data_IF_286573614935
#
_entry.id   IF_286573614935
#
_cell.length_a   1.000
_cell.length_b   1.000
_cell.length_c   1.000
_cell.angle_alpha   90.00
_cell.angle_beta   90.00
_cell.angle_gamma   90.00
#
_symmetry.space_group_name_H-M   'P 1'
#
loop_
_entity.id
_entity.type
_entity.pdbx_description
1 polymer ?
#
# COMPACT_ATOMS: atom_id res chain seq x y z
N UNK A 1 -13.78 -28.41 27.94
CA UNK A 1 -13.24 -26.50 28.19
C UNK A 1 -13.64 -26.30 29.17
N UNK A 2 -12.70 -24.98 30.00
CA UNK A 2 -13.76 -24.35 30.66
C UNK A 2 -14.35 -22.86 30.19
N UNK A 3 -15.12 -21.98 30.74
CA UNK A 3 -15.50 -21.05 30.01
C UNK A 3 -14.43 -19.87 29.97
N UNK A 4 -13.84 -20.01 31.01
CA UNK A 4 -12.57 -19.36 30.42
C UNK A 4 -11.69 -19.39 29.27
N UNK A 5 -11.66 -20.82 29.09
CA UNK A 5 -10.62 -21.19 28.35
C UNK A 5 -11.44 -21.29 26.71
N UNK A 6 -12.68 -20.83 26.47
CA UNK A 6 -13.71 -21.18 25.16
C UNK A 6 -13.08 -19.20 24.73
N UNK A 7 -13.45 -18.49 25.94
CA UNK A 7 -13.52 -17.06 25.30
C UNK A 7 -12.24 -16.49 25.38
N UNK A 8 -10.64 -17.30 26.02
CA UNK A 8 -9.65 -16.92 25.09
C UNK A 8 -9.23 -18.05 24.17
N UNK A 9 -9.94 -18.71 23.40
CA UNK A 9 -10.23 -19.77 21.85
C UNK A 9 -10.74 -18.32 20.92
N UNK A 10 -11.18 -17.47 21.33
CA UNK A 10 -12.55 -16.06 20.09
C UNK A 10 -11.50 -15.03 19.59
N UNK A 11 -11.90 -14.44 18.70
CA UNK A 11 -11.54 -13.39 18.15
C UNK A 11 -12.43 -12.17 19.26
N UNK A 12 -11.22 -11.38 19.63
CA UNK A 12 -11.82 -10.69 20.63
C UNK A 12 -13.09 -9.64 19.40
N UNK A 13 -14.30 -8.83 20.64
CA UNK A 13 -14.81 -7.89 20.00
C UNK A 13 -14.14 -6.81 19.32
N UNK A 14 -13.13 -6.61 20.28
CA UNK A 14 -12.44 -5.15 20.01
C UNK A 14 -11.65 -5.14 18.47
N UNK A 15 -11.17 -6.63 18.36
CA UNK A 15 -10.55 -6.86 17.60
C UNK A 15 -11.59 -6.83 16.33
N UNK A 16 -12.62 -7.72 15.85
CA UNK A 16 -13.91 -7.39 15.00
C UNK A 16 -14.33 -6.23 14.45
N UNK A 17 -13.92 -5.00 15.67
CA UNK A 17 -14.42 -3.81 15.33
C UNK A 17 -13.30 -3.00 14.96
N UNK A 18 -12.20 -3.57 14.99
CA UNK A 18 -11.45 -2.35 14.50
C UNK A 18 -10.83 -3.51 12.68
N UNK A 19 -11.08 -4.66 12.73
CA UNK A 19 -10.72 -4.99 11.29
C UNK A 19 -12.00 -4.59 10.77
N UNK A 20 -13.14 -4.48 11.11
CA UNK A 20 -14.27 -3.79 10.31
C UNK A 20 -13.98 -2.47 9.82
N UNK A 21 -13.71 -1.20 10.82
CA UNK A 21 -13.03 0.06 10.13
C UNK A 21 -12.05 -0.18 9.20
N UNK A 22 -11.28 -1.15 9.59
CA UNK A 22 -9.56 -1.13 8.64
C UNK A 22 -10.07 -1.43 6.96
N UNK A 23 -11.21 -2.45 7.36
CA UNK A 23 -11.66 -3.09 5.90
C UNK A 23 -12.54 -2.08 5.00
N UNK A 24 -13.81 -1.75 5.86
CA UNK A 24 -14.01 -0.17 5.14
C UNK A 24 -13.18 0.68 4.60
N UNK A 25 -12.59 1.64 5.61
CA UNK A 25 -11.58 2.60 5.23
C UNK A 25 -10.66 2.21 4.19
N UNK A 26 -10.01 1.21 4.27
CA UNK A 26 -9.08 0.82 2.99
C UNK A 26 -9.83 0.37 1.89
N UNK A 27 -11.02 0.07 1.67
CA UNK A 27 -11.63 -0.17 0.53
C UNK A 27 -12.68 0.72 -0.07
N UNK A 28 -13.51 1.58 1.13
CA UNK A 28 -14.47 2.84 0.71
C UNK A 28 -13.61 3.91 0.40
N UNK A 29 -12.51 4.06 1.47
CA UNK A 29 -11.96 5.40 1.04
C UNK A 29 -11.11 5.82 0.15
N UNK A 30 -10.61 4.91 -0.41
CA UNK A 30 -9.98 5.55 -1.75
C UNK A 30 -10.95 5.81 -2.87
N UNK A 31 -12.02 5.03 -3.22
CA UNK A 31 -13.13 5.02 -4.39
C UNK A 31 -13.33 6.72 -3.45
N UNK A 32 -14.21 7.03 -2.13
CA UNK A 32 -14.47 8.75 -1.71
C UNK A 32 -13.44 9.35 -2.38
N UNK A 33 -11.95 9.38 -2.02
CA UNK A 33 -11.00 10.30 -2.39
C UNK A 33 -11.28 10.60 -3.97
N UNK A 34 -10.99 9.59 -4.59
CA UNK A 34 -11.47 9.41 -5.74
C UNK A 34 -12.95 10.50 -6.20
N UNK A 35 -13.87 10.05 -5.79
CA UNK A 35 -14.95 10.88 -6.50
C UNK A 35 -15.05 12.41 -5.96
N UNK A 36 -14.25 13.02 -4.45
CA UNK A 36 -14.27 13.99 -3.91
C UNK A 36 -13.47 15.10 -4.47
N UNK A 37 -11.91 14.28 -4.93
CA UNK A 37 -11.12 14.51 -5.59
C UNK A 37 -11.62 15.38 -6.78
N UNK A 38 -12.40 14.37 -7.50
CA UNK A 38 -13.13 14.74 -9.15
C UNK A 38 -13.74 15.62 -8.89
N UNK A 39 -14.66 15.95 -8.09
CA UNK A 39 -15.98 16.67 -7.90
C UNK A 39 -15.44 18.06 -7.69
N UNK A 40 -13.99 18.33 -7.40
CA UNK A 40 -13.18 19.71 -6.63
C UNK A 40 -12.41 20.29 -8.12
N UNK A 41 -11.19 18.90 -8.76
CA UNK A 41 -10.49 19.55 -10.04
C UNK A 41 -11.18 18.79 -11.40
N UNK A 42 -11.81 17.81 -11.30
CA UNK A 42 -12.73 17.83 -12.49
C UNK A 42 -11.14 17.58 -13.27
N UNK A 43 -10.15 16.38 -13.12
CA UNK A 43 -9.16 15.99 -14.08
C UNK A 43 -9.48 14.47 -14.88
N UNK A 44 -8.92 14.36 -15.89
CA UNK A 44 -9.04 13.19 -16.76
C UNK A 44 -9.23 11.89 -15.76
N UNK A 45 -10.59 11.20 -15.97
CA UNK A 45 -10.97 9.60 -15.18
C UNK A 45 -9.82 8.58 -15.23
N UNK A 46 -9.20 8.63 -16.73
CA UNK A 46 -8.04 7.97 -17.14
C UNK A 46 -7.12 8.01 -15.95
N UNK A 47 -6.82 9.08 -15.43
CA UNK A 47 -5.88 9.16 -14.64
C UNK A 47 -5.71 8.28 -13.53
N UNK A 48 -7.18 7.73 -12.56
CA UNK A 48 -7.14 7.02 -11.57
C UNK A 48 -7.17 5.38 -11.76
N UNK A 49 -7.34 5.47 -13.14
CA UNK A 49 -7.50 4.10 -13.65
C UNK A 49 -6.45 3.49 -14.22
N UNK A 50 -5.40 4.46 -14.80
CA UNK A 50 -4.28 4.19 -15.60
C UNK A 50 -3.54 4.10 -13.69
N UNK A 51 -3.30 4.57 -12.85
CA UNK A 51 -2.37 4.55 -11.81
C UNK A 51 -2.86 3.00 -10.73
N UNK A 52 -4.16 2.70 -11.05
CA UNK A 52 -4.93 0.94 -10.84
C UNK A 52 -3.68 0.11 -11.81
N UNK A 53 -4.39 0.19 -12.91
CA UNK A 53 -3.76 -0.94 -13.57
C UNK A 53 -1.92 -1.00 -13.66
N UNK A 54 -1.89 0.06 -13.65
CA UNK A 54 -0.50 0.17 -12.91
C UNK A 54 0.22 -0.91 -11.92
N UNK A 55 -0.21 -0.58 -10.89
CA UNK A 55 -0.31 -1.03 -9.50
C UNK A 55 -0.36 -2.77 -9.73
N UNK A 56 -1.81 -2.89 -10.59
CA UNK A 56 -2.16 -4.36 -10.98
C UNK A 56 -0.75 -4.97 -11.57
N UNK A 57 -0.51 -4.29 -12.95
CA UNK A 57 0.57 -4.92 -13.50
C UNK A 57 2.11 -5.10 -12.82
N UNK A 58 2.64 -3.85 -12.49
CA UNK A 58 3.60 -3.81 -12.32
C UNK A 58 4.38 -4.61 -10.97
N UNK A 59 2.78 -4.81 -9.75
CA UNK A 59 3.33 -5.38 -8.31
C UNK A 59 2.60 -6.74 -8.73
N UNK A 60 1.39 -6.85 -8.87
CA UNK A 60 0.77 -8.15 -8.38
C UNK A 60 0.99 -8.94 -9.34
N UNK A 61 1.06 -8.78 -10.90
CA UNK A 61 1.18 -9.78 -11.93
C UNK A 61 2.33 -10.09 -12.15
N UNK A 62 3.10 -8.91 -11.82
CA UNK A 62 4.94 -9.17 -12.33
C UNK A 62 5.80 -9.01 -11.53
N UNK A 63 6.19 -8.14 -9.90
CA UNK A 63 6.86 -8.35 -9.17
C UNK A 63 6.86 -9.30 -8.46
N UNK A 64 5.43 -9.53 -6.92
CA UNK A 64 5.18 -10.30 -6.50
C UNK A 64 5.21 -11.61 -7.12
N UNK A 65 4.53 -12.34 -7.96
CA UNK A 65 4.98 -13.85 -8.35
C UNK A 65 6.44 -13.89 -8.48
N UNK A 66 7.27 -13.08 -9.06
CA UNK A 66 8.43 -12.82 -9.41
C UNK A 66 9.24 -13.28 -7.77
N UNK A 67 9.28 -12.07 -7.02
CA UNK A 67 9.91 -12.21 -5.69
C UNK A 67 9.07 -13.77 -4.89
N UNK A 68 8.13 -14.13 -5.04
CA UNK A 68 7.49 -14.90 -4.48
C UNK A 68 7.32 -16.50 -4.95
N UNK A 69 7.30 -16.68 -5.95
CA UNK A 69 7.40 -17.94 -6.55
C UNK A 69 8.72 -18.63 -7.28
N UNK A 70 9.20 -17.28 -8.07
CA UNK A 70 10.86 -17.94 -8.96
C UNK A 70 11.82 -17.44 -8.30
N UNK A 71 11.93 -16.16 -7.50
CA UNK A 71 13.11 -15.99 -7.40
C UNK A 71 13.52 -17.49 -5.86
N UNK A 72 12.50 -17.80 -5.10
CA UNK A 72 12.69 -18.70 -3.69
C UNK A 72 13.57 -20.16 -4.08
N UNK A 73 13.65 -20.44 -5.57
CA UNK A 73 13.77 -21.39 -6.52
C UNK A 73 15.18 -21.14 -6.61
N UNK A 74 15.75 -20.18 -6.86
CA UNK A 74 17.54 -20.06 -6.94
C UNK A 74 18.58 -19.82 -5.34
N UNK A 75 19.24 -20.72 -5.74
CA UNK A 75 20.09 -20.86 -4.64
C UNK A 75 20.91 -19.42 -4.05
N UNK A 76 21.38 -18.64 -4.75
CA UNK A 76 21.66 -17.27 -5.14
C UNK A 76 21.24 -16.43 -4.25
N UNK A 77 19.78 -16.58 -4.94
CA UNK A 77 18.85 -15.54 -4.20
C UNK A 77 18.64 -16.20 -2.38
N UNK A 78 18.52 -17.22 -1.96
CA UNK A 78 18.01 -17.93 -0.79
C UNK A 78 19.69 -17.53 0.10
N UNK A 79 20.61 -17.37 -0.62
CA UNK A 79 21.82 -17.68 0.02
C UNK A 79 22.67 -16.30 0.71
N UNK A 80 21.97 -14.99 -0.47
CA UNK A 80 22.81 -14.09 -0.24
C UNK A 80 21.65 -12.85 -0.11
N UNK A 81 20.41 -13.23 -0.72
CA UNK A 81 19.36 -11.91 -0.42
C UNK A 81 18.34 -12.38 0.82
N UNK A 82 17.93 -13.83 1.24
CA UNK A 82 17.37 -13.80 1.97
C UNK A 82 17.59 -14.49 3.37
N UNK A 83 19.10 -14.71 3.35
CA UNK A 83 19.99 -14.94 4.61
C UNK A 83 20.50 -14.05 5.53
N UNK A 84 19.97 -12.65 5.15
CA UNK A 84 20.39 -11.49 5.83
C UNK A 84 19.32 -10.80 5.64
N UNK A 85 18.39 -10.02 7.06
CA UNK A 85 17.68 -9.09 6.87
C UNK A 85 17.86 -7.95 6.45
N UNK A 86 19.10 -7.62 5.98
CA UNK A 86 19.38 -6.07 5.94
C UNK A 86 19.74 -5.93 4.26
N UNK A 87 19.98 -7.38 3.81
CA UNK A 87 19.83 -7.44 2.36
C UNK A 87 18.40 -7.66 1.50
N UNK A 88 17.80 -8.68 2.13
CA UNK A 88 16.27 -8.74 1.99
C UNK A 88 15.40 -7.71 2.06
N UNK A 89 15.23 -6.79 3.01
CA UNK A 89 14.68 -5.53 3.49
C UNK A 89 14.95 -4.84 2.42
N UNK A 90 16.39 -4.40 1.85
CA UNK A 90 17.07 -3.65 0.63
C UNK A 90 16.46 -4.27 -0.43
N UNK A 91 16.69 -5.55 -0.76
CA UNK A 91 16.11 -5.64 -1.79
C UNK A 91 14.66 -5.39 -2.03
N UNK A 92 14.26 -5.84 -1.41
CA UNK A 92 12.61 -5.90 -1.17
C UNK A 92 12.41 -4.60 -1.36
N UNK A 93 12.76 -3.30 -0.61
CA UNK A 93 11.89 -2.13 -0.93
C UNK A 93 12.89 -1.38 -2.53
N UNK A 94 14.11 -1.95 -2.88
CA UNK A 94 14.49 -1.76 -4.22
C UNK A 94 13.15 -1.92 -5.05
N UNK A 95 13.63 -3.42 -5.05
CA UNK A 95 12.46 -4.09 -6.28
C UNK A 95 11.31 -3.00 -5.94
N UNK A 96 10.61 -2.87 -5.01
CA UNK A 96 9.39 -2.36 -5.30
C UNK A 96 9.10 -1.04 -5.86
N UNK A 97 10.34 0.12 -5.05
CA UNK A 97 10.56 1.10 -5.77
C UNK A 97 11.07 1.13 -7.59
N UNK A 98 11.54 -0.04 -8.05
CA UNK A 98 11.85 -0.67 -9.34
C UNK A 98 11.05 -0.53 -10.11
N UNK A 99 9.95 -1.48 -10.34
CA UNK A 99 8.83 -2.04 -10.55
C UNK A 99 7.86 -0.77 -10.62
N UNK A 100 7.42 -0.19 -9.89
CA UNK A 100 6.25 0.51 -9.37
C UNK A 100 6.06 1.89 -9.92
N UNK A 101 7.79 2.62 -9.45
CA UNK A 101 8.27 3.85 -10.23
C UNK A 101 8.11 4.21 -11.82
N UNK A 102 9.25 2.91 -12.15
CA UNK A 102 9.25 2.71 -13.47
C UNK A 102 7.95 2.21 -14.18
N UNK A 103 6.96 1.71 -14.14
CA UNK A 103 5.61 1.44 -14.11
C UNK A 103 4.78 3.14 -14.22
N UNK A 104 5.22 3.74 -12.69
CA UNK A 104 4.21 5.18 -13.16
C UNK A 104 4.87 6.02 -14.47
N UNK A 105 6.37 5.71 -14.23
CA UNK A 105 7.26 6.72 -15.62
C UNK A 105 6.33 6.55 -16.77
N UNK A 106 6.23 5.15 -17.07
CA UNK A 106 5.95 4.77 -17.88
C UNK A 106 4.40 5.20 -18.78
N UNK A 107 3.76 4.79 -17.81
CA UNK A 107 2.16 5.29 -17.42
C UNK A 107 2.52 7.02 -18.05
N UNK A 108 2.76 7.99 -17.50
CA UNK A 108 2.76 9.40 -17.37
C UNK A 108 3.54 9.40 -18.55
N UNK A 109 4.64 9.46 -19.46
CA UNK A 109 5.25 9.26 -21.01
C UNK A 109 4.60 8.53 -21.84
N UNK A 110 3.46 7.67 -21.76
CA UNK A 110 3.37 6.45 -22.78
C UNK A 110 1.53 7.08 -22.92
N UNK A 111 1.07 6.98 -21.79
CA UNK A 111 -0.44 6.87 -21.67
C UNK A 111 -1.21 8.16 -21.37
N UNK A 112 -0.15 8.86 -20.58
CA UNK A 112 -0.79 10.19 -19.63
C UNK A 112 -0.37 11.17 -20.32
N UNK A 113 0.44 11.47 -21.85
CA UNK A 113 1.32 12.63 -22.18
C UNK A 113 0.72 13.77 -22.57
N UNK A 114 -0.60 13.48 -22.94
CA UNK A 114 -1.44 15.27 -23.16
C UNK A 114 -1.86 15.09 -21.68
N UNK A 115 -1.98 14.55 -20.43
CA UNK A 115 -2.69 15.06 -19.22
C UNK A 115 -1.67 15.21 -18.09
N UNK A 116 -0.10 15.64 -18.43
CA UNK A 116 0.66 15.66 -17.90
C UNK A 116 0.24 16.97 -16.49
N UNK A 117 -0.57 17.02 -15.56
CA UNK A 117 -0.72 18.29 -14.84
C UNK A 117 -0.63 17.25 -13.40
N UNK A 118 -0.81 18.22 -12.29
CA UNK A 118 -0.72 18.50 -10.99
C UNK A 118 -1.97 17.74 -10.49
N UNK A 119 -3.37 17.53 -11.32
CA UNK A 119 -4.32 17.38 -10.57
C UNK A 119 -4.19 15.81 -11.28
N UNK A 120 -4.34 15.43 -12.32
CA UNK A 120 -3.93 14.19 -12.96
C UNK A 120 -2.54 13.18 -12.17
N UNK A 121 -1.73 14.21 -11.86
CA UNK A 121 -0.29 13.50 -11.21
C UNK A 121 -1.53 12.73 -9.44
N UNK A 122 -2.20 13.32 -9.08
CA UNK A 122 -2.62 13.23 -7.78
C UNK A 122 -3.45 11.99 -8.12
N UNK A 123 -4.34 12.06 -9.03
CA UNK A 123 -5.54 11.46 -9.48
C UNK A 123 -4.71 10.15 -9.61
N UNK A 124 -3.91 9.88 -10.76
CA UNK A 124 -3.03 8.99 -10.60
C UNK A 124 -2.79 8.35 -9.48
N UNK A 125 -1.94 9.08 -8.73
CA UNK A 125 -1.86 8.55 -6.86
C UNK A 125 -2.87 7.89 -6.17
N UNK A 126 -4.14 8.40 -6.68
CA UNK A 126 -5.34 8.10 -5.99
C UNK A 126 -5.63 6.60 -6.43
N UNK A 127 -5.63 6.40 -7.36
CA UNK A 127 -5.93 5.42 -8.23
C UNK A 127 -4.79 3.93 -8.02
N UNK A 128 -3.79 4.07 -7.87
CA UNK A 128 -2.36 3.39 -7.42
C UNK A 128 -2.57 3.04 -6.50
N UNK A 129 -2.18 3.79 -5.13
CA UNK A 129 -2.16 3.96 -3.87
C UNK A 129 -3.58 3.40 -3.32
N UNK A 130 -4.77 3.77 -4.33
CA UNK A 130 -5.93 3.21 -3.64
C UNK A 130 -6.69 1.65 -4.12
N UNK A 131 -5.88 1.49 -5.00
CA UNK A 131 -5.64 -0.21 -5.74
C UNK A 131 -4.98 -1.17 -4.94
N UNK A 132 -4.11 -0.54 -4.55
CA UNK A 132 -2.88 -1.02 -3.67
C UNK A 132 -3.68 -1.51 -1.97
N UNK A 133 -3.81 -0.15 -1.46
CA UNK A 133 -4.85 -0.62 -0.18
C UNK A 133 -6.08 -1.28 -0.28
N UNK A 134 -7.13 -1.41 -1.42
CA UNK A 134 -7.70 -2.66 -1.31
C UNK A 134 -7.54 -3.64 -1.72
N UNK A 135 -6.87 -4.34 -2.53
CA UNK A 135 -6.12 -5.29 -2.61
C UNK A 135 -5.16 -6.17 -1.81
N UNK A 136 -4.78 -5.50 -0.99
CA UNK A 136 -3.08 -5.98 -0.29
C UNK A 136 -4.28 -5.89 1.20
N UNK A 137 -4.68 -4.91 1.60
CA UNK A 137 -5.53 -4.78 2.68
C UNK A 137 -6.57 -4.84 2.74
N UNK A 138 -7.64 -4.17 2.19
CA UNK A 138 -8.68 -4.22 2.16
C UNK A 138 -9.58 -5.47 1.88
N UNK A 139 -8.96 -6.15 0.82
CA UNK A 139 -9.32 -7.62 0.83
C UNK A 139 -9.34 -8.64 1.98
N UNK A 140 -7.84 -8.71 2.84
CA UNK A 140 -7.22 -9.44 3.78
C UNK A 140 -8.35 -9.07 4.98
N UNK A 141 -8.53 -7.86 5.13
CA UNK A 141 -9.56 -7.77 6.55
C UNK A 141 -11.18 -7.87 6.35
N UNK A 142 -11.52 -8.16 5.44
CA UNK A 142 -12.21 -8.70 4.78
C UNK A 142 -12.48 -10.18 5.25
N UNK A 143 -11.60 -10.80 4.34
CA UNK A 143 -10.85 -12.21 4.82
C UNK A 143 -11.19 -12.62 6.07
N UNK A 144 -10.41 -11.69 6.63
CA UNK A 144 -9.85 -11.96 8.17
C UNK A 144 -11.19 -12.04 9.25
N UNK A 145 -12.20 -10.99 8.76
CA UNK A 145 -13.31 -10.56 9.25
C UNK A 145 -14.25 -12.01 9.15
N UNK A 146 -14.43 -12.39 8.35
CA UNK A 146 -15.30 -13.37 8.19
C UNK A 146 -14.65 -14.59 8.68
N UNK A 147 -13.07 -14.92 8.54
CA UNK A 147 -12.20 -15.87 9.57
C UNK A 147 -12.90 -15.92 10.89
N UNK A 148 -12.77 -14.54 11.78
CA UNK A 148 -12.85 -14.16 12.79
C UNK A 148 -14.32 -14.87 13.37
N UNK A 149 -15.30 -14.53 12.07
CA UNK A 149 -16.85 -14.67 12.49
C UNK A 149 -16.58 -15.93 12.88
N UNK A 150 -16.31 -16.30 11.59
CA UNK A 150 -16.53 -18.23 11.85
C UNK A 150 -15.66 -19.07 13.18
N UNK A 151 -14.90 -18.63 13.44
CA UNK A 151 -14.47 -18.99 14.89
C UNK A 151 -15.20 -18.71 15.84
N UNK A 152 -15.47 -17.46 15.98
CA UNK A 152 -16.52 -17.57 16.83
C UNK A 152 -17.88 -18.03 17.50
N UNK A 153 -17.72 -18.25 15.83
CA UNK A 153 -19.82 -19.32 15.90
C UNK A 153 -19.22 -20.88 15.89
N UNK A 154 -18.07 -21.56 16.02
CA UNK A 154 -17.61 -22.82 15.94
C UNK A 154 -17.50 -23.42 14.40
N UNK A 155 -18.03 -22.68 13.34
CA UNK A 155 -18.25 -22.85 11.84
C UNK A 155 -16.87 -23.34 11.22
N UNK A 156 -15.35 -22.63 11.99
CA UNK A 156 -14.66 -22.96 11.37
C UNK A 156 -13.76 -24.15 11.54
N UNK A 157 -14.11 -24.99 13.15
CA UNK A 157 -13.31 -26.19 13.29
C UNK A 157 -14.35 -26.96 12.93
N UNK A 158 -15.61 -26.88 12.43
CA UNK A 158 -16.29 -27.75 11.74
C UNK A 158 -16.17 -27.79 10.53
N UNK A 159 -15.43 -26.83 9.54
CA UNK A 159 -14.59 -26.49 8.36
C UNK A 159 -13.33 -27.56 8.52
N UNK A 160 -12.54 -27.07 9.50
CA UNK A 160 -10.86 -27.62 9.62
C UNK A 160 -11.27 -29.30 9.92
N UNK A 161 -11.90 -29.93 10.36
CA UNK A 161 -12.46 -31.42 10.66
C UNK A 161 -12.13 -31.67 8.73
N UNK A 162 -12.99 -30.90 8.49
CA UNK A 162 -12.81 -31.80 6.38
C UNK A 162 -11.99 -31.68 5.97
N UNK A 163 -10.34 -30.49 6.43
CA UNK A 163 -9.62 -30.45 5.41
C UNK A 163 -8.27 -31.83 5.72
N UNK A 164 -7.40 -32.14 4.74
CA UNK A 164 -6.40 -32.88 5.32
C UNK A 164 -5.53 -32.45 6.40
N UNK A 165 -4.95 -33.25 6.75
CA UNK A 165 -3.89 -32.73 8.06
C UNK A 165 -2.66 -31.66 7.49
N UNK A 166 -2.30 -31.75 6.34
CA UNK A 166 -1.27 -31.21 5.84
C UNK A 166 -1.38 -29.53 5.69
N UNK A 167 -3.15 -29.25 5.17
CA UNK A 167 -3.42 -28.03 5.34
C UNK A 167 -4.31 -27.41 6.72
N UNK A 168 -4.17 -28.55 7.43
CA UNK A 168 -5.02 -28.24 8.59
C UNK A 168 -4.22 -27.10 9.80
N UNK A 169 -2.49 -27.55 9.56
CA UNK A 169 -1.76 -27.02 10.28
C UNK A 169 -1.40 -25.18 10.58
N UNK A 170 -1.51 -25.20 8.50
CA UNK A 170 -1.86 -23.50 8.25
C UNK A 170 -3.21 -23.15 8.51
N UNK A 171 -3.43 -23.54 9.11
CA UNK A 171 -5.28 -23.00 9.08
C UNK A 171 -5.22 -22.29 10.33
N UNK A 172 -4.74 -23.39 11.25
CA UNK A 172 -4.67 -23.59 12.88
C UNK A 172 -3.69 -22.38 13.16
N UNK A 173 -2.71 -22.01 12.81
CA UNK A 173 -1.44 -21.03 12.59
C UNK A 173 -2.71 -19.90 12.34
N UNK A 174 -3.14 -19.88 11.50
CA UNK A 174 -3.95 -18.67 11.18
C UNK A 174 -4.43 -18.21 12.13
N UNK A 175 -5.69 -18.91 12.32
CA UNK A 175 -6.61 -18.87 13.41
C UNK A 175 -5.74 -18.56 14.61
N UNK A 176 -4.27 -18.94 15.21
CA UNK A 176 -4.26 -18.71 16.43
C UNK A 176 -3.41 -16.65 16.03
N UNK A 177 -2.96 -16.66 14.78
CA UNK A 177 -2.71 -15.54 14.55
C UNK A 177 -4.00 -14.41 15.22
N UNK A 178 -5.01 -14.77 14.66
CA UNK A 178 -6.30 -13.93 14.71
C UNK A 178 -6.73 -13.86 15.95
N UNK A 179 -6.85 -15.06 16.91
CA UNK A 179 -6.93 -14.83 18.15
C UNK A 179 -6.52 -14.02 19.00
N UNK A 180 -5.03 -14.01 18.71
CA UNK A 180 -4.00 -13.53 20.02
C UNK A 180 -3.16 -12.29 19.41
N UNK A 181 -3.73 -11.73 18.49
CA UNK A 181 -3.12 -10.36 18.08
C UNK A 181 -3.97 -9.52 18.74
N UNK A 182 -3.32 -8.60 19.19
CA UNK A 182 -3.80 -7.33 20.24
C UNK A 182 -4.88 -6.53 18.96
N UNK A 183 -6.00 -6.32 19.16
CA UNK A 183 -6.93 -5.40 18.84
C UNK A 183 -6.70 -3.98 18.15
N UNK A 184 -5.58 -3.43 18.59
CA UNK A 184 -5.42 -2.03 18.43
C UNK A 184 -4.45 -2.08 16.60
N UNK A 185 -4.03 -3.23 17.08
CA UNK A 185 -2.82 -3.58 15.81
C UNK A 185 -3.79 -3.95 14.52
N UNK A 186 -4.85 -4.52 14.06
CA UNK A 186 -5.46 -4.41 13.39
C UNK A 186 -6.31 -3.07 12.45
N UNK A 187 -6.21 -1.77 13.79
CA UNK A 187 -6.81 -0.50 13.29
C UNK A 187 -5.36 0.74 13.02
N UNK A 188 -4.01 -0.14 13.54
CA UNK A 188 -2.48 0.65 13.00
C UNK A 188 -2.53 0.34 11.72
N UNK A 189 -2.56 -1.18 11.17
CA UNK A 189 -2.73 -1.66 9.92
C UNK A 189 -3.40 -0.43 8.55
N UNK A 190 -4.87 -0.14 9.11
CA UNK A 190 -5.51 0.98 8.90
C UNK A 190 -5.00 2.53 8.10
N UNK A 191 -4.23 2.64 9.56
CA UNK A 191 -4.13 3.83 9.40
C UNK A 191 -2.45 4.18 8.44
N UNK A 192 -1.47 3.02 8.94
CA UNK A 192 -0.97 2.76 7.93
C UNK A 192 -0.78 3.14 6.76
N UNK A 193 -2.03 2.34 5.76
CA UNK A 193 -2.41 2.40 4.46
C UNK A 193 -2.72 3.88 4.27
N UNK A 194 -3.53 4.65 5.15
CA UNK A 194 -3.88 6.20 4.88
C UNK A 194 -2.49 6.72 4.73
N UNK A 195 -1.16 6.85 5.46
CA UNK A 195 -0.11 7.15 5.14
C UNK A 195 0.73 6.91 3.79
N UNK A 196 0.66 5.48 3.30
CA UNK A 196 1.02 4.91 2.31
C UNK A 196 0.49 5.18 0.90
N UNK A 197 -0.70 5.50 1.04
CA UNK A 197 -1.78 6.07 -0.06
C UNK A 197 -1.24 7.21 0.09
N UNK A 198 -0.98 8.39 1.10
CA UNK A 198 -0.51 10.04 0.63
C UNK A 198 1.14 9.96 0.12
N UNK A 199 1.95 8.77 0.38
CA UNK A 199 3.24 8.63 -0.02
C UNK A 199 3.06 8.83 -1.56
N UNK A 200 2.01 7.52 -1.70
CA UNK A 200 2.18 7.07 -3.46
C UNK A 200 1.39 8.28 -3.96
N UNK A 201 0.60 9.30 -3.71
CA UNK A 201 0.13 10.89 -4.37
C UNK A 201 1.77 11.24 -4.56
N UNK A 202 2.12 11.55 -3.84
CA UNK A 202 3.24 12.33 -3.32
C UNK A 202 4.07 12.20 -4.82
N UNK A 203 4.65 10.56 -4.85
CA UNK A 203 5.27 9.94 -5.74
C UNK A 203 5.20 10.24 -6.97
N UNK A 204 3.96 9.66 -7.21
CA UNK A 204 3.52 10.37 -8.83
C UNK A 204 3.19 11.78 -9.25
N UNK A 205 3.33 13.01 -7.99
CA UNK A 205 3.43 14.15 -8.18
C UNK A 205 5.24 14.16 -8.82
N UNK A 206 5.87 14.00 -7.95
CA UNK A 206 7.20 13.68 -8.19
C UNK A 206 7.42 13.51 -9.28
N UNK A 207 7.27 12.14 -9.90
CA UNK A 207 7.71 11.99 -11.47
C UNK A 207 6.90 13.21 -12.35
N UNK A 208 5.88 13.05 -12.39
CA UNK A 208 5.28 14.54 -13.49
C UNK A 208 6.09 15.52 -13.03
N UNK A 209 6.24 16.12 -12.43
CA UNK A 209 7.47 17.39 -12.22
C UNK A 209 8.57 16.94 -12.44
N UNK A 210 9.03 15.47 -12.45
CA UNK A 210 10.01 15.29 -13.04
C UNK A 210 9.97 15.79 -14.10
N UNK A 211 9.28 15.04 -15.54
CA UNK A 211 8.85 15.14 -16.67
C UNK A 211 8.56 16.44 -17.29
N UNK A 212 7.99 17.26 -16.40
CA UNK A 212 8.15 18.40 -16.91
C UNK A 212 8.95 19.48 -16.81
N UNK A 213 10.23 19.56 -16.22
CA UNK A 213 10.81 19.84 -16.37
C UNK A 213 12.25 19.29 -17.02
N UNK A 214 12.11 18.01 -18.15
CA UNK A 214 12.77 17.78 -18.97
C UNK A 214 13.67 16.88 -17.95
N UNK A 215 13.71 16.35 -16.71
CA UNK A 215 14.63 15.53 -16.25
C UNK A 215 14.15 14.42 -15.63
N UNK A 216 13.08 13.77 -16.41
CA UNK A 216 12.46 12.46 -16.22
C UNK A 216 12.89 11.42 -15.70
N UNK A 217 14.40 10.97 -16.06
CA UNK A 217 15.14 9.63 -15.50
C UNK A 217 15.77 10.07 -13.95
N UNK A 218 16.21 11.51 -14.13
CA UNK A 218 16.65 11.41 -12.69
C UNK A 218 15.98 11.74 -11.54
N UNK A 219 14.08 12.43 -11.96
CA UNK A 219 13.10 11.70 -11.03
C UNK A 219 12.44 10.61 -10.59
N UNK A 220 12.96 9.61 -11.73
CA UNK A 220 12.72 8.59 -11.63
C UNK A 220 13.42 7.79 -10.88
N UNK A 221 14.78 7.59 -10.45
CA UNK A 221 16.10 7.75 -9.70
C UNK A 221 15.58 8.18 -8.63
N UNK A 222 15.27 9.33 -8.10
CA UNK A 222 15.40 9.49 -6.85
C UNK A 222 13.57 8.86 -6.27
N UNK A 223 12.86 9.02 -7.19
CA UNK A 223 11.39 8.41 -6.67
C UNK A 223 11.53 6.62 -6.13
N UNK A 224 12.37 5.79 -7.22
CA UNK A 224 12.90 4.70 -6.72
C UNK A 224 13.54 4.74 -5.40
N UNK A 225 14.57 5.73 -5.43
CA UNK A 225 15.04 5.66 -4.08
C UNK A 225 14.47 6.10 -2.78
N UNK A 226 13.53 6.90 -3.01
CA UNK A 226 12.45 7.05 -1.63
C UNK A 226 11.60 5.95 -1.34
N UNK A 227 11.50 5.21 -2.62
CA UNK A 227 10.45 4.48 -2.18
C UNK A 227 11.35 3.30 -1.91
N UNK A 228 12.47 3.12 -2.13
CA UNK A 228 12.92 1.84 -1.42
C UNK A 228 13.68 2.02 0.80
N UNK A 229 13.63 3.43 0.56
CA UNK A 229 13.98 4.41 1.87
C UNK A 229 12.68 4.30 2.69
N UNK A 230 11.17 4.39 2.04
CA UNK A 230 10.40 4.00 3.19
C UNK A 230 9.98 2.16 3.33
N UNK A 231 10.06 1.41 2.44
CA UNK A 231 9.54 0.32 2.68
C UNK A 231 10.93 -0.64 2.92
N UNK A 232 12.30 -0.46 2.63
CA UNK A 232 13.39 -1.49 3.39
C UNK A 232 12.88 -1.00 5.06
N UNK A 233 13.07 -0.36 5.64
CA UNK A 233 12.83 0.03 6.87
C UNK A 233 12.29 -0.59 7.64
N UNK A 234 10.81 -0.72 6.97
CA UNK A 234 9.75 -1.56 7.39
C UNK A 234 9.59 -3.46 7.87
N UNK A 235 10.73 -3.70 6.51
CA UNK A 235 11.21 -5.24 6.65
C UNK A 235 12.43 -5.14 7.41
N UNK A 236 13.16 -4.78 7.46
CA UNK A 236 14.20 -4.64 8.48
C UNK A 236 13.86 -4.74 9.83
N UNK A 237 13.46 -3.50 10.19
CA UNK A 237 13.17 -3.23 11.46
C UNK A 237 11.82 -4.48 12.26
N UNK A 238 11.02 -5.03 11.49
CA UNK A 238 9.99 -5.81 11.81
C UNK A 238 10.70 -7.05 11.92
N UNK A 239 11.61 -7.41 10.99
CA UNK A 239 12.66 -8.79 10.51
C UNK A 239 13.54 -8.62 11.83
N UNK A 240 13.76 -7.43 12.89
CA UNK A 240 15.37 -7.69 13.79
C UNK A 240 13.78 -7.27 14.89
N UNK A 241 12.54 -7.43 14.66
CA UNK A 241 11.46 -7.33 16.35
C UNK A 241 11.66 -5.97 16.66
N UNK A 242 11.79 -4.63 16.10
CA UNK A 242 11.53 -3.61 16.85
C UNK A 242 10.09 -3.26 16.94
N UNK A 243 10.12 -2.44 17.66
CA UNK A 243 8.82 -2.48 18.27
C UNK A 243 7.97 -1.34 16.77
N UNK A 244 6.77 -1.49 16.88
CA UNK A 244 5.99 -1.48 15.81
C UNK A 244 5.31 0.00 15.72
N UNK A 245 5.76 0.95 16.86
CA UNK A 245 5.29 2.27 17.06
C UNK A 245 6.35 2.82 16.71
N UNK A 246 7.72 2.32 16.17
CA UNK A 246 8.84 2.92 15.76
C UNK A 246 8.77 2.97 14.30
N UNK A 247 8.14 2.05 13.02
CA UNK A 247 7.84 1.89 12.33
C UNK A 247 6.76 2.91 11.67
N UNK A 248 5.61 2.64 12.80
CA UNK A 248 4.90 3.68 12.52
C UNK A 248 4.76 5.10 12.81
N UNK A 249 5.61 5.70 13.02
CA UNK A 249 6.13 6.77 13.32
C UNK A 249 6.67 7.22 11.70
N UNK A 250 7.70 6.30 11.54
CA UNK A 250 8.81 6.71 10.85
C UNK A 250 7.52 6.97 9.34
N UNK A 251 6.88 5.87 8.65
CA UNK A 251 6.01 5.83 7.48
C UNK A 251 5.14 7.36 8.06
N UNK A 252 4.83 7.90 9.07
CA UNK A 252 4.07 9.41 9.82
C UNK A 252 4.78 10.31 9.23
N UNK A 253 6.05 10.21 9.65
CA UNK A 253 6.89 11.33 9.08
C UNK A 253 7.22 11.52 7.66
N UNK A 254 6.98 10.57 7.10
CA UNK A 254 7.05 10.56 5.53
C UNK A 254 6.27 10.93 4.89
N UNK A 255 4.87 10.19 5.05
CA UNK A 255 3.57 10.67 4.89
C UNK A 255 3.17 12.28 5.17
N UNK A 256 4.06 13.49 6.06
CA UNK A 256 3.90 14.43 6.24
C UNK A 256 4.22 15.12 5.42
N UNK A 257 6.07 14.78 4.99
CA UNK A 257 6.62 15.10 3.97
C UNK A 257 6.15 14.96 2.38
N UNK A 258 5.39 13.92 2.43
CA UNK A 258 4.84 13.76 1.05
C UNK A 258 3.55 14.86 1.09
N UNK A 259 2.68 14.54 1.79
CA UNK A 259 1.70 15.46 1.74
C UNK A 259 2.07 17.14 1.18
N UNK A 260 2.56 17.18 2.28
CA UNK A 260 3.47 19.07 2.57
C UNK A 260 3.77 19.02 0.56
N UNK A 261 4.57 18.23 0.04
CA UNK A 261 5.41 18.14 -0.95
C UNK A 261 4.26 18.72 -1.80
N UNK A 262 3.24 17.77 -1.93
CA UNK A 262 1.86 17.61 -2.81
C UNK A 262 1.34 18.66 -3.06
N UNK A 263 0.97 19.39 -1.88
CA UNK A 263 0.56 20.68 -1.60
C UNK A 263 1.29 22.14 -2.17
N UNK A 264 2.45 21.75 -1.81
CA UNK A 264 3.22 22.91 -2.30
C UNK A 264 3.32 23.06 -4.03
N UNK A 265 3.67 21.39 -4.39
CA UNK A 265 3.35 21.89 -6.20
C UNK A 265 2.10 22.45 -6.17
N UNK A 266 1.05 21.33 -6.34
CA UNK A 266 -0.54 21.84 -6.37
C UNK A 266 -0.52 23.59 -6.19
N UNK A 267 0.20 24.53 -5.38
CA UNK A 267 0.18 26.29 -4.62
C UNK A 267 0.95 26.70 -6.25
N UNK A 268 1.57 26.07 -6.60
CA UNK A 268 2.98 26.88 -7.70
C UNK A 268 2.05 27.03 -9.25
N UNK A 269 1.32 25.71 -9.30
CA UNK A 269 0.14 25.57 -10.52
C UNK A 269 -1.27 26.63 -10.34
N UNK A 270 -1.54 26.95 -9.05
CA UNK A 270 -2.40 28.01 -8.92
C UNK A 270 -1.81 29.50 -9.29
N UNK A 271 -0.85 29.63 -8.40
CA UNK A 271 -0.18 30.58 -9.00
C UNK A 271 0.09 31.26 -10.37
N UNK A 272 0.70 30.61 -10.93
CA UNK A 272 1.28 30.34 -12.70
C UNK A 272 -0.05 30.54 -13.37
N UNK A 273 -1.20 29.82 -13.06
CA UNK A 273 -2.73 29.94 -13.59
C UNK A 273 -3.43 31.23 -13.63
N UNK A 274 -3.25 31.91 -12.42
CA UNK A 274 -3.56 33.21 -12.15
C UNK A 274 -2.79 34.26 -12.48
N UNK A 275 -1.28 34.30 -12.52
CA UNK A 275 -0.83 35.64 -13.41
C UNK A 275 -0.63 35.59 -14.77
N UNK A 276 -0.84 34.49 -15.72
CA UNK A 276 -0.95 34.48 -16.93
C UNK A 276 -2.70 34.86 -17.14
N UNK A 277 -3.22 34.69 -16.33
CA UNK A 277 -4.75 35.25 -16.71
C UNK A 277 -4.89 36.93 -16.14
N UNK A 278 -4.04 37.66 -15.49
CA UNK A 278 -3.82 38.65 -15.24
C UNK A 278 -3.18 40.00 -16.14
N UNK A 279 -2.46 39.09 -18.12
CA UNK A 279 -1.50 39.78 -18.84
C UNK A 279 -3.06 40.37 -20.06
N UNK A 280 -3.21 41.79 -19.95
CA UNK A 280 -4.12 41.89 -20.99
C UNK A 280 -3.35 41.89 -22.14
N UNK A 281 -4.47 41.54 -23.44
CA UNK A 281 -4.28 41.66 -24.58
C UNK A 281 -3.51 42.93 -25.28
#
# INVERSE_FOLDING_TARGET
MSSMEYLNSMVSTGSLVFMFFTALFTTVGPVLAAILFYRRQKYYLGSVFTGAAVFILFQLVTRIPLIQLVLPGMDWYKETIQSNIWTYGLFLGFTAGLFEEVGRYLAFILILKKNLDWKNAVAFGIGHGGIEAILLVGVTYISNLITSIMINSGLFDAMLAQYPDQARGAMIQARNVLVHTPSYMYLVSGVERLFTFIIHIALSVLIMVGIQKKKGLLYLGLAILLHMVIDAPVVILSGLGANLLLVEILIFVFAIIAFVYTRCQGKKVFFNDAFYQQEPE
#
